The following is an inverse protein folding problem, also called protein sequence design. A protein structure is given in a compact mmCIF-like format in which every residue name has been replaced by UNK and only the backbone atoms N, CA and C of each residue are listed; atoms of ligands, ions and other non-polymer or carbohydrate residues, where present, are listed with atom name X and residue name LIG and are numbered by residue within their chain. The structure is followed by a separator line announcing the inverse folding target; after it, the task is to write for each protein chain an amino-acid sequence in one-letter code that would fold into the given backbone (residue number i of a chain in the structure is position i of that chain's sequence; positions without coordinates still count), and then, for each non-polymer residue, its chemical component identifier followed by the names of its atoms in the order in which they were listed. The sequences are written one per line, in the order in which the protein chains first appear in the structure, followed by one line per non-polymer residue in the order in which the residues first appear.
data_IF_549409450134
#
_entry.id   IF_549409450134
#
_cell.length_a   1.000
_cell.length_b   1.000
_cell.length_c   1.000
_cell.angle_alpha   90.00
_cell.angle_beta   90.00
_cell.angle_gamma   90.00
#
_symmetry.space_group_name_H-M   'P 1'
#
loop_
_entity.id
_entity.type
_entity.pdbx_description
1 polymer ?
#
# COMPACT_ATOMS: atom_id res chain seq x y z
N UNK A 1 -12.90 18.52 4.32
CA UNK A 1 -11.28 18.43 4.68
C UNK A 1 -10.39 19.66 4.39
N UNK A 2 -9.85 20.23 4.78
CA UNK A 2 -8.47 21.17 4.59
C UNK A 2 -7.61 20.60 4.01
N UNK A 3 -6.67 20.90 3.22
CA UNK A 3 -5.48 20.74 2.87
C UNK A 3 -5.04 19.17 2.70
N UNK A 4 -5.88 18.44 2.41
CA UNK A 4 -5.62 17.36 2.21
C UNK A 4 -5.98 16.31 3.77
N UNK A 5 -6.60 17.17 4.49
CA UNK A 5 -6.38 16.21 5.72
C UNK A 5 -7.55 16.67 6.31
N UNK A 6 -8.74 15.23 7.31
CA UNK A 6 -9.49 15.59 7.68
C UNK A 6 -9.70 16.47 8.91
N UNK A 7 -9.92 17.46 9.12
CA UNK A 7 -10.18 18.60 9.98
C UNK A 7 -11.68 18.13 10.95
N UNK A 8 -12.76 18.07 10.18
CA UNK A 8 -14.06 17.26 10.80
C UNK A 8 -14.51 16.58 9.89
N UNK A 9 -14.78 15.44 11.07
CA UNK A 9 -14.89 13.98 10.60
C UNK A 9 -16.61 14.19 10.33
N UNK A 10 -17.19 15.10 10.72
CA UNK A 10 -18.85 14.79 10.81
C UNK A 10 -19.51 15.45 9.67
N UNK A 11 -18.49 16.44 9.19
CA UNK A 11 -18.68 17.67 8.04
C UNK A 11 -18.25 16.30 6.84
N UNK A 12 -17.07 15.58 6.80
CA UNK A 12 -16.80 14.44 5.92
C UNK A 12 -17.78 13.46 5.76
N UNK A 13 -17.79 13.01 6.87
CA UNK A 13 -18.87 11.99 7.29
C UNK A 13 -20.61 12.49 5.81
N UNK A 14 -21.18 13.50 6.31
CA UNK A 14 -21.81 14.38 5.71
C UNK A 14 -21.88 14.50 3.86
N UNK A 15 -20.66 14.92 3.65
CA UNK A 15 -20.33 14.81 2.57
C UNK A 15 -20.30 13.44 1.47
N UNK A 16 -19.94 12.29 2.59
CA UNK A 16 -19.67 10.68 2.23
C UNK A 16 -21.05 10.60 2.18
N UNK A 17 -22.09 10.78 2.87
CA UNK A 17 -23.31 10.63 2.86
C UNK A 17 -24.36 10.96 1.92
N UNK A 18 -24.11 12.28 1.55
CA UNK A 18 -24.61 13.14 0.08
C UNK A 18 -24.18 12.25 -1.03
N UNK A 19 -22.98 12.02 -1.12
CA UNK A 19 -22.35 10.89 -2.62
C UNK A 19 -23.08 9.91 -2.22
N UNK A 20 -22.84 8.87 -1.53
CA UNK A 20 -23.56 8.17 -1.13
C UNK A 20 -25.24 7.74 -1.69
N UNK A 21 -26.08 8.62 -1.20
CA UNK A 21 -27.18 8.69 -1.51
C UNK A 21 -27.62 8.88 -2.80
N UNK A 22 -26.84 10.07 -3.91
CA UNK A 22 -27.02 10.41 -5.66
C UNK A 22 -26.83 8.84 -5.79
N UNK A 23 -25.97 8.52 -5.46
CA UNK A 23 -25.14 7.26 -6.20
C UNK A 23 -26.26 6.08 -5.97
N UNK A 24 -26.80 5.63 -5.05
CA UNK A 24 -27.54 4.76 -4.91
C UNK A 24 -29.08 5.15 -5.45
N UNK A 25 -29.60 6.81 -5.53
CA UNK A 25 -29.99 6.55 -6.10
C UNK A 25 -30.21 6.66 -8.03
N UNK A 26 -29.18 6.99 -8.33
CA UNK A 26 -28.52 6.48 -9.86
C UNK A 26 -28.77 5.29 -10.09
N UNK A 27 -28.13 4.34 -9.11
CA UNK A 27 -27.91 2.75 -9.54
C UNK A 27 -28.80 1.68 -8.79
N UNK A 28 -30.00 2.56 -8.07
CA UNK A 28 -31.01 1.55 -7.76
C UNK A 28 -31.07 0.43 -6.59
N UNK A 29 -29.50 0.48 -5.69
CA UNK A 29 -29.32 -0.38 -4.87
C UNK A 29 -28.84 0.62 -3.51
N UNK A 30 -28.21 -0.17 -2.57
CA UNK A 30 -27.80 0.20 -1.76
C UNK A 30 -26.42 0.01 -1.59
N UNK A 31 -25.47 1.02 -1.24
CA UNK A 31 -24.15 1.07 -1.19
C UNK A 31 -23.85 0.27 0.25
N UNK A 32 -22.95 -0.62 0.83
CA UNK A 32 -22.44 -1.04 2.37
C UNK A 32 -21.09 -1.19 2.49
N UNK A 33 -20.42 -0.73 1.30
CA UNK A 33 -18.88 -1.19 1.15
C UNK A 33 -18.15 0.26 0.57
N UNK A 34 -16.90 0.43 0.93
CA UNK A 34 -16.12 1.47 0.15
C UNK A 34 -14.34 1.25 0.32
N UNK A 35 -13.79 1.51 -0.51
CA UNK A 35 -12.49 1.30 -0.71
C UNK A 35 -12.07 2.66 -0.70
N UNK A 36 -10.99 2.95 0.39
CA UNK A 36 -10.77 4.12 0.37
C UNK A 36 -9.31 4.89 0.15
N UNK A 37 -8.59 5.50 -0.74
CA UNK A 37 -7.59 6.11 -1.13
C UNK A 37 -7.14 7.27 -0.10
N UNK A 38 -6.16 6.70 0.78
CA UNK A 38 -5.65 7.98 1.25
C UNK A 38 -4.77 8.81 1.28
N UNK A 39 -4.41 9.83 1.02
CA UNK A 39 -3.74 11.33 1.00
C UNK A 39 -3.35 11.56 2.28
N UNK A 40 -1.72 11.20 2.07
CA UNK A 40 -1.22 11.60 3.67
C UNK A 40 0.23 12.56 3.43
N UNK A 41 0.34 13.67 4.27
CA UNK A 41 1.50 13.98 4.30
C UNK A 41 2.60 13.41 4.86
N UNK A 42 2.19 12.51 5.69
CA UNK A 42 3.43 11.98 7.00
C UNK A 42 2.93 10.35 6.58
N UNK A 43 3.45 10.26 5.16
CA UNK A 43 3.62 9.25 4.59
C UNK A 43 5.32 8.86 5.14
N UNK A 44 5.31 7.70 5.49
CA UNK A 44 6.65 6.74 5.89
C UNK A 44 6.85 5.35 4.98
N UNK A 45 7.86 4.79 4.43
CA UNK A 45 7.84 4.41 3.31
C UNK A 45 9.27 3.27 4.08
N UNK A 46 9.25 1.95 4.34
CA UNK A 46 10.67 1.09 4.81
C UNK A 46 10.62 0.57 4.05
N UNK A 47 11.90 -0.12 3.05
CA UNK A 47 12.65 -0.95 2.35
C UNK A 47 13.37 -1.95 2.51
N UNK A 48 12.63 -3.07 2.85
CA UNK A 48 13.19 -4.48 3.46
C UNK A 48 13.37 -6.02 2.51
N UNK A 49 14.59 -6.67 2.91
CA UNK A 49 15.14 -7.80 2.32
C UNK A 49 14.36 -8.57 3.68
N UNK A 50 13.48 -9.82 3.13
CA UNK A 50 13.64 -11.21 3.93
C UNK A 50 13.92 -12.23 2.78
N UNK A 51 14.07 -13.32 3.14
CA UNK A 51 14.57 -14.51 3.05
C UNK A 51 14.02 -15.80 3.80
N UNK A 52 13.52 -16.84 2.80
CA UNK A 52 13.17 -18.35 3.35
C UNK A 52 13.94 -19.80 2.69
N UNK A 53 14.46 -20.29 3.87
CA UNK A 53 14.83 -21.04 3.14
C UNK A 53 14.67 -22.39 3.34
N UNK A 54 14.19 -23.51 2.91
CA UNK A 54 13.26 -24.63 2.99
C UNK A 54 14.31 -25.80 3.36
N UNK A 55 13.88 -27.28 3.47
CA UNK A 55 14.73 -27.99 4.12
C UNK A 55 15.44 -28.99 2.65
N UNK A 56 14.45 -28.80 1.53
CA UNK A 56 14.82 -29.41 0.24
C UNK A 56 14.62 -28.68 -0.48
N UNK A 57 14.60 -28.78 -2.28
CA UNK A 57 14.04 -28.34 -3.31
C UNK A 57 12.29 -28.76 -3.23
N UNK A 58 11.27 -27.43 -3.69
CA UNK A 58 10.04 -28.09 -3.77
C UNK A 58 9.59 -26.47 -4.80
N UNK A 59 8.72 -27.16 -5.46
CA UNK A 59 7.92 -25.94 -5.89
C UNK A 59 7.41 -25.56 -4.87
N UNK A 60 7.28 -24.04 -4.91
CA UNK A 60 6.98 -22.70 -4.40
C UNK A 60 5.37 -22.57 -4.84
N UNK A 61 4.49 -22.13 -3.98
CA UNK A 61 2.99 -22.79 -3.89
C UNK A 61 2.30 -20.48 -3.65
N UNK A 62 1.61 -20.21 -4.03
CA UNK A 62 0.75 -18.69 -3.30
C UNK A 62 1.16 -18.63 -2.00
N UNK A 63 0.95 -19.78 -1.49
CA UNK A 63 0.78 -19.55 0.16
C UNK A 63 2.46 -19.44 0.16
N UNK A 64 3.25 -20.16 -0.18
CA UNK A 64 4.85 -19.69 -0.05
C UNK A 64 5.09 -18.50 0.10
N UNK A 65 4.59 -17.43 -1.03
CA UNK A 65 4.55 -16.55 -1.48
C UNK A 65 3.77 -14.94 -0.73
N UNK A 66 2.96 -15.37 -0.25
CA UNK A 66 1.89 -14.65 0.96
C UNK A 66 2.52 -15.16 2.32
N UNK A 67 3.39 -15.98 2.47
CA UNK A 67 3.81 -15.75 3.40
C UNK A 67 5.40 -15.02 3.87
N UNK A 68 5.85 -15.45 2.61
CA UNK A 68 7.40 -14.75 2.21
C UNK A 68 7.00 -13.33 2.37
N UNK A 69 6.23 -12.62 1.95
CA UNK A 69 5.55 -11.41 1.85
C UNK A 69 5.23 -10.73 2.91
N UNK A 70 4.37 -11.84 4.06
CA UNK A 70 4.12 -11.17 5.69
C UNK A 70 5.05 -10.94 6.31
N UNK A 71 6.52 -12.14 5.98
CA UNK A 71 7.45 -11.84 6.64
C UNK A 71 7.85 -10.78 6.43
N UNK A 72 8.17 -9.99 5.51
CA UNK A 72 8.54 -9.12 5.13
C UNK A 72 8.00 -7.66 5.62
N UNK A 73 6.69 -7.80 5.86
CA UNK A 73 5.99 -6.68 6.52
C UNK A 73 6.01 -6.58 8.02
N UNK A 74 6.17 -7.73 8.15
CA UNK A 74 6.09 -7.80 10.07
C UNK A 74 7.98 -7.48 10.21
N UNK A 75 8.93 -7.25 9.23
CA UNK A 75 10.38 -7.21 9.78
C UNK A 75 10.21 -5.76 9.10
N UNK A 76 9.58 -5.28 8.21
CA UNK A 76 9.30 -3.45 8.26
C UNK A 76 8.82 -2.67 9.31
N UNK A 77 7.60 -3.50 9.46
CA UNK A 77 6.85 -3.00 10.99
C UNK A 77 8.01 -2.94 11.98
N UNK A 78 8.97 -4.06 12.10
CA UNK A 78 9.75 -4.04 13.75
C UNK A 78 10.61 -2.77 13.16
N UNK A 79 11.30 -2.99 11.79
CA UNK A 79 12.41 -1.69 11.73
C UNK A 79 11.78 -0.42 11.45
N UNK A 80 10.45 -0.32 11.16
CA UNK A 80 9.82 1.42 11.19
C UNK A 80 9.86 1.61 12.71
N UNK A 81 9.44 0.58 13.98
CA UNK A 81 9.07 0.79 15.21
C UNK A 81 10.53 1.41 15.86
N UNK A 82 11.64 0.31 15.61
CA UNK A 82 13.32 0.48 15.97
C UNK A 82 13.55 1.90 15.83
N UNK A 83 13.42 2.20 14.57
CA UNK A 83 13.71 3.79 13.86
C UNK A 83 13.16 5.02 14.34
N UNK A 84 11.65 4.91 14.90
CA UNK A 84 10.74 5.75 15.08
C UNK A 84 10.61 6.06 16.99
N UNK A 85 11.89 6.10 17.35
CA UNK A 85 12.32 6.41 18.37
C UNK A 85 12.14 7.57 19.51
N UNK A 86 11.22 8.52 18.52
CA UNK A 86 11.17 10.26 19.17
C UNK A 86 9.70 10.61 19.05
N UNK A 87 8.59 9.60 18.53
CA UNK A 87 7.05 10.51 18.86
C UNK A 87 6.58 8.95 19.34
N UNK A 88 5.43 9.74 20.12
CA UNK A 88 4.21 9.18 20.64
C UNK A 88 3.63 8.71 19.87
N UNK A 89 3.37 9.25 18.47
CA UNK A 89 3.07 8.62 16.77
C UNK A 89 2.95 7.70 16.98
N UNK A 90 1.64 6.55 16.84
CA UNK A 90 1.57 5.34 16.25
C UNK A 90 1.21 5.63 14.44
N UNK A 91 1.60 4.33 13.85
CA UNK A 91 1.32 4.18 13.00
C UNK A 91 1.00 2.99 12.12
N UNK A 92 0.40 2.62 11.20
CA UNK A 92 -0.33 2.02 10.66
C UNK A 92 -0.26 1.21 9.21
N UNK A 93 0.29 0.37 9.08
CA UNK A 93 0.63 0.03 7.43
C UNK A 93 -0.51 -0.20 6.61
N UNK A 94 -0.59 0.40 5.61
CA UNK A 94 -1.45 0.91 4.85
C UNK A 94 -1.72 0.03 3.47
N UNK A 95 -0.41 -0.82 3.01
CA UNK A 95 0.00 -1.33 2.35
C UNK A 95 1.54 -1.73 2.37
N UNK A 96 1.78 -2.67 0.97
CA UNK A 96 3.11 -3.29 1.06
C UNK A 96 3.11 -3.00 -0.86
N UNK A 97 4.35 -3.20 -1.19
CA UNK A 97 4.56 -3.42 -2.34
C UNK A 97 5.95 -4.69 -3.00
N UNK A 98 5.82 -5.43 -3.03
CA UNK A 98 6.59 -6.81 -3.66
C UNK A 98 7.81 -6.05 -4.99
N UNK A 99 8.94 -5.80 -5.14
CA UNK A 99 9.36 -4.52 -5.77
C UNK A 99 10.63 -5.87 -6.74
N UNK A 100 10.79 -6.82 -5.97
CA UNK A 100 11.55 -8.00 -6.23
C UNK A 100 11.41 -9.46 -5.88
N UNK A 101 11.46 -10.57 -6.31
CA UNK A 101 11.67 -11.88 -5.51
C UNK A 101 13.46 -12.42 -6.07
N UNK A 102 13.15 -13.09 -5.49
CA UNK A 102 14.62 -14.18 -5.48
C UNK A 102 14.36 -15.29 -5.59
N UNK A 103 14.70 -16.58 -6.26
CA UNK A 103 14.84 -17.95 -6.36
C UNK A 103 16.04 -18.22 -6.28
N UNK A 104 16.80 -18.81 -5.38
CA UNK A 104 17.81 -19.02 -4.92
C UNK A 104 18.99 -17.96 -5.49
N UNK A 105 18.91 -16.86 -5.30
CA UNK A 105 19.91 -15.84 -4.97
C UNK A 105 19.87 -14.83 -6.72
N UNK A 106 18.73 -15.86 -7.57
CA UNK A 106 18.56 -15.46 -9.16
C UNK A 106 16.94 -14.57 -8.97
N UNK A 107 17.10 -12.81 -9.55
CA UNK A 107 16.33 -12.30 -9.49
C UNK A 107 15.02 -13.07 -10.66
N UNK A 108 13.93 -12.99 -9.96
CA UNK A 108 12.76 -13.08 -10.64
C UNK A 108 11.36 -12.10 -10.72
N UNK A 109 10.66 -12.26 -11.60
CA UNK A 109 9.33 -11.43 -11.25
C UNK A 109 8.33 -12.31 -11.16
N UNK A 110 8.22 -13.97 -10.85
CA UNK A 110 7.24 -14.40 -9.89
C UNK A 110 7.77 -15.60 -9.78
N UNK A 111 7.83 -16.26 -8.43
CA UNK A 111 7.84 -17.32 -7.27
C UNK A 111 7.16 -18.88 -7.77
N UNK A 112 6.19 -18.69 -8.23
CA UNK A 112 5.12 -19.49 -7.71
C UNK A 112 4.82 -20.11 -9.08
N UNK A 113 5.21 -21.87 -9.04
CA UNK A 113 5.32 -22.53 -10.05
C UNK A 113 6.72 -23.09 -10.15
N UNK A 114 7.86 -22.28 -10.07
CA UNK A 114 9.08 -22.73 -9.92
C UNK A 114 9.18 -23.99 -8.55
N UNK A 115 10.76 -24.27 -8.96
CA UNK A 115 11.47 -25.09 -7.85
C UNK A 115 12.61 -24.61 -7.16
N UNK A 116 12.34 -24.59 -5.70
CA UNK A 116 13.67 -23.57 -5.01
C UNK A 116 13.70 -23.87 -3.67
N UNK A 117 15.69 -23.66 -3.52
CA UNK A 117 15.82 -24.29 -1.65
C UNK A 117 15.30 -22.43 -1.20
N UNK A 118 15.67 -21.86 -1.84
CA UNK A 118 15.44 -20.54 -0.92
C UNK A 118 14.88 -19.63 -2.23
N UNK A 119 13.80 -18.51 -1.39
CA UNK A 119 12.98 -17.70 -1.89
C UNK A 119 13.47 -16.37 -1.41
N UNK A 120 13.40 -15.24 -1.79
CA UNK A 120 13.59 -14.45 -1.56
C UNK A 120 12.51 -12.89 -1.79
N UNK A 121 12.64 -12.13 -0.94
CA UNK A 121 11.54 -11.20 -1.90
C UNK A 121 12.47 -9.11 -0.89
N UNK A 122 12.76 -8.61 -2.15
CA UNK A 122 12.91 -7.24 -1.41
C UNK A 122 11.12 -6.23 -1.55
N UNK A 123 10.78 -5.73 -0.57
CA UNK A 123 9.60 -5.25 -0.49
C UNK A 123 9.72 -3.97 0.40
N UNK A 124 9.07 -3.38 -0.38
CA UNK A 124 8.49 -1.75 0.19
C UNK A 124 7.18 -1.48 0.72
N UNK A 125 7.27 -1.55 2.49
CA UNK A 125 6.04 -1.22 3.16
C UNK A 125 5.88 0.15 3.07
N UNK A 126 4.28 0.63 3.48
CA UNK A 126 4.55 2.44 3.58
C UNK A 126 2.98 2.30 4.83
N UNK A 127 3.31 3.35 5.40
CA UNK A 127 2.65 3.71 6.79
C UNK A 127 2.22 4.76 6.41
N UNK A 128 1.17 4.78 7.57
CA UNK A 128 0.25 6.18 7.82
C UNK A 128 0.22 6.29 9.01
N UNK A 129 0.19 7.49 9.62
CA UNK A 129 -0.18 7.49 10.94
C UNK A 129 -1.46 7.02 11.85
N UNK A 130 -1.66 6.89 12.91
CA UNK A 130 -3.20 6.18 12.96
C UNK A 130 -4.27 6.78 13.17
N UNK A 131 -4.28 8.04 13.45
CA UNK A 131 -5.26 9.08 13.95
C UNK A 131 -5.49 9.90 12.85
N UNK A 132 -4.87 9.22 11.15
CA UNK A 132 -5.17 9.72 9.95
C UNK A 132 -6.38 8.44 9.24
N UNK A 133 -5.55 7.53 9.98
CA UNK A 133 -6.06 6.04 9.37
C UNK A 133 -8.31 5.70 10.35
N UNK A 134 -7.55 6.32 11.52
CA UNK A 134 -9.18 6.56 12.41
C UNK A 134 -9.92 7.63 11.78
N UNK A 135 -9.22 8.65 11.18
CA UNK A 135 -10.69 9.68 10.98
C UNK A 135 -10.97 9.57 10.15
N UNK A 136 -10.69 8.66 8.59
CA UNK A 136 -11.10 7.99 7.29
C UNK A 136 -12.30 7.02 7.92
N UNK A 137 -12.24 6.19 8.70
CA UNK A 137 -12.76 4.80 9.28
C UNK A 137 -14.21 5.64 9.58
N UNK A 138 -13.79 6.32 10.72
CA UNK A 138 -15.06 7.25 11.61
C UNK A 138 -15.95 7.73 10.90
N UNK A 139 -15.41 9.18 9.72
CA UNK A 139 -15.52 9.75 8.62
C UNK A 139 -16.78 8.66 7.63
N UNK A 140 -16.33 7.62 7.21
CA UNK A 140 -17.26 6.93 6.54
C UNK A 140 -18.31 5.58 7.17
N UNK A 141 -17.58 5.11 8.15
CA UNK A 141 -18.75 4.58 9.49
C UNK A 141 -20.27 5.65 9.69
N UNK A 142 -19.98 6.87 9.74
CA UNK A 142 -20.84 7.90 9.74
C UNK A 142 -21.99 8.29 8.67
N UNK A 143 -21.25 7.53 7.30
CA UNK A 143 -21.94 7.22 6.46
C UNK A 143 -22.75 6.44 5.89
N UNK A 144 -22.68 5.35 7.10
CA UNK A 144 -23.16 3.74 7.43
C UNK A 144 -22.98 3.26 6.03
N UNK A 145 -21.09 2.94 6.02
CA UNK A 145 -20.75 2.20 4.88
C UNK A 145 -19.58 1.30 5.62
N UNK A 146 -18.69 0.04 5.39
CA UNK A 146 -17.69 -0.47 5.81
C UNK A 146 -16.33 0.04 4.85
N UNK A 147 -15.16 0.02 5.87
CA UNK A 147 -14.20 0.10 5.16
C UNK A 147 -13.60 -1.24 4.47
N UNK A 148 -13.76 -1.50 3.13
CA UNK A 148 -13.32 -2.91 2.48
C UNK A 148 -12.18 -2.78 2.37
N UNK A 149 -11.52 -1.67 1.94
CA UNK A 149 -9.99 -1.60 2.05
C UNK A 149 -9.57 -0.29 2.17
N UNK A 150 -7.84 0.17 2.11
CA UNK A 150 -7.63 1.27 2.07
C UNK A 150 -6.31 1.15 1.35
N UNK A 151 -5.97 2.22 0.73
CA UNK A 151 -4.78 1.95 0.15
C UNK A 151 -4.26 3.93 -0.43
N UNK A 152 -2.85 3.67 -1.08
CA UNK A 152 -2.69 5.34 -0.99
C UNK A 152 -3.39 5.94 -2.46
N UNK A 153 -3.95 7.16 -2.56
CA UNK A 153 -3.52 7.88 -3.84
C UNK A 153 -2.57 7.80 -4.60
N UNK A 154 -1.65 7.94 -4.54
CA UNK A 154 -0.70 7.57 -5.39
C UNK A 154 -0.63 6.48 -6.21
N UNK A 155 -0.75 5.54 -5.13
CA UNK A 155 -0.85 3.72 -5.85
C UNK A 155 -1.84 3.78 -6.51
N UNK A 156 -3.19 3.63 -6.09
CA UNK A 156 -4.46 4.29 -7.23
C UNK A 156 -4.06 4.54 -8.17
N UNK A 157 -3.79 6.02 -7.92
CA UNK A 157 -3.45 6.38 -9.37
C UNK A 157 -2.43 6.35 -10.43
N UNK A 158 -1.63 5.60 -9.94
CA UNK A 158 0.07 4.71 -11.26
C UNK A 158 -1.20 3.39 -11.64
N UNK A 159 -1.90 3.08 -10.49
CA UNK A 159 -2.80 1.56 -11.20
C UNK A 159 -3.82 1.93 -12.78
N UNK A 160 -4.62 3.12 -12.66
CA UNK A 160 -5.71 3.71 -13.67
C UNK A 160 -4.70 4.21 -14.77
N UNK A 161 -3.32 5.18 -14.30
CA UNK A 161 -3.16 5.81 -15.58
C UNK A 161 -1.49 5.27 -15.93
N UNK A 162 -1.35 4.29 -15.19
CA UNK A 162 0.31 3.64 -16.18
C UNK A 162 -0.26 2.57 -15.94
N UNK A 163 0.10 1.87 -17.18
CA UNK A 163 -0.22 0.32 -17.43
C UNK A 163 1.21 -0.19 -17.13
N UNK A 164 1.16 -1.79 -16.47
CA UNK A 164 1.66 -1.94 -16.02
C UNK A 164 3.41 -2.29 -16.96
N UNK A 165 3.74 -2.32 -18.21
CA UNK A 165 4.73 -2.45 -19.12
C UNK A 165 5.74 -1.10 -18.82
N UNK A 166 4.66 -0.19 -18.57
CA UNK A 166 5.71 1.36 -18.13
C UNK A 166 5.85 1.40 -16.85
N UNK A 167 5.31 0.51 -15.94
CA UNK A 167 5.70 0.76 -14.57
C UNK A 167 7.54 1.03 -14.09
N UNK A 168 8.00 -0.18 -15.32
CA UNK A 168 9.36 -0.25 -14.68
C UNK A 168 10.48 0.98 -15.49
N UNK A 169 9.66 1.89 -16.11
CA UNK A 169 10.15 2.83 -16.78
C UNK A 169 10.66 3.72 -15.29
N UNK A 170 11.61 4.53 -15.26
CA UNK A 170 11.77 6.22 -14.17
C UNK A 170 11.01 7.15 -15.00
N UNK A 171 10.12 7.18 -14.34
CA UNK A 171 8.76 7.94 -14.20
C UNK A 171 8.45 8.99 -13.10
N UNK A 172 8.00 10.05 -12.99
CA UNK A 172 7.12 10.84 -12.21
C UNK A 172 5.80 10.99 -12.59
N UNK A 173 5.08 10.67 -11.54
CA UNK A 173 3.42 10.83 -11.50
C UNK A 173 3.16 12.10 -10.74
N UNK A 174 3.13 13.14 -11.44
CA UNK A 174 2.32 14.25 -10.56
C UNK A 174 0.49 14.63 -10.27
N UNK A 175 0.10 14.10 -9.86
CA UNK A 175 -1.14 14.58 -9.40
C UNK A 175 -1.58 15.91 -8.96
N UNK A 176 -2.81 16.58 -9.55
CA UNK A 176 -2.48 18.01 -9.08
C UNK A 176 -3.79 18.48 -8.70
N UNK A 177 -4.49 18.18 -7.70
CA UNK A 177 -5.25 18.72 -7.05
C UNK A 177 -5.85 20.05 -6.69
N UNK A 178 -7.03 20.02 -5.73
CA UNK A 178 -7.38 21.51 -5.82
C UNK A 178 -5.85 22.21 -4.62
N UNK A 179 -6.03 21.60 -3.51
CA UNK A 179 -5.16 22.04 -2.84
C UNK A 179 -3.74 21.32 -2.49
N UNK A 180 -3.64 20.15 -2.92
CA UNK A 180 -2.42 19.37 -2.98
C UNK A 180 -1.77 19.30 -4.04
N UNK A 181 -0.40 18.81 -3.86
CA UNK A 181 -0.05 18.06 -5.60
C UNK A 181 0.81 16.97 -5.16
N UNK A 182 0.11 15.83 -5.13
CA UNK A 182 0.76 14.35 -4.98
C UNK A 182 2.30 13.73 -5.89
N UNK A 183 3.57 13.39 -5.49
CA UNK A 183 4.49 12.97 -6.40
C UNK A 183 4.98 11.88 -6.36
N UNK A 184 4.74 11.07 -7.01
CA UNK A 184 5.14 9.31 -7.05
C UNK A 184 6.10 9.57 -7.77
N UNK A 185 7.23 8.98 -7.47
CA UNK A 185 8.56 8.87 -8.53
C UNK A 185 8.63 6.50 -8.55
N UNK A 186 8.50 5.91 -9.78
CA UNK A 186 9.21 4.79 -9.64
C UNK A 186 10.53 4.97 -10.54
N UNK A 187 11.58 4.34 -10.04
CA UNK A 187 12.98 4.32 -10.13
C UNK A 187 13.45 2.71 -10.16
N UNK A 188 13.95 2.50 -10.97
CA UNK A 188 14.39 0.87 -11.64
C UNK A 188 15.81 1.37 -10.78
N UNK A 189 16.40 0.43 -9.52
CA UNK A 189 17.42 0.62 -8.65
C UNK A 189 18.65 -0.24 -10.03
N UNK A 190 20.02 0.17 -10.37
CA UNK A 190 20.21 -0.28 -10.76
C UNK A 190 21.05 -1.72 -10.63
N UNK A 191 20.56 -3.19 -10.98
CA UNK A 191 20.81 -4.57 -10.49
C UNK A 191 22.44 -4.10 -10.02
N UNK A 192 22.83 -4.45 -8.20
CA UNK A 192 23.81 -4.53 -8.02
C UNK A 192 24.81 -5.83 -8.78
N UNK A 193 25.97 -5.66 -9.28
CA UNK A 193 26.65 -6.81 -10.37
C UNK A 193 26.74 -7.93 -8.76
N UNK A 194 25.89 -9.01 -9.10
CA UNK A 194 26.44 -10.03 -8.50
C UNK A 194 27.87 -10.39 -8.63
N UNK A 195 28.27 -10.19 -7.45
CA UNK A 195 29.76 -10.80 -7.47
C UNK A 195 30.06 -12.08 -7.52
#
# INVERSE_FOLDING_TARGET
MLDGQIHDIGKVGETISQVKEQLEADLGRELTEVCIAAAGRVLRTVTTYVEHSFESDREITQEDVYSLCTMGVEKAYEEFQNSNTDTDMKFYCVGYTAMRYYMNGYQMGNLEGHKAKNIAVDLIATFLPDDVVDGLYKAVELAGLHVANLTLEPIAAIQVAIPEKFRMLNMALVDVGAGTSDISITKEEPSQPMA
#
